data_IF_027376032241
#
_entry.id   IF_027376032241
#
_cell.length_a   1.000
_cell.length_b   1.000
_cell.length_c   1.000
_cell.angle_alpha   90.00
_cell.angle_beta   90.00
_cell.angle_gamma   90.00
#
_symmetry.space_group_name_H-M   'P 1'
#
loop_
_entity.id
_entity.type
_entity.pdbx_description
1 polymer ?
#
# COMPACT_ATOMS: atom_id res chain seq x y z
N UNK A 1 13.94 -18.47 -46.77
CA UNK A 1 12.67 -18.71 -47.15
C UNK A 1 12.84 -20.45 -45.99
N UNK A 2 11.73 -20.02 -45.11
CA UNK A 2 10.59 -20.82 -44.69
C UNK A 2 10.97 -21.48 -43.02
N UNK A 3 10.45 -20.59 -41.84
CA UNK A 3 9.94 -21.38 -40.77
C UNK A 3 9.60 -22.97 -41.02
N UNK A 4 9.61 -22.86 -39.85
CA UNK A 4 8.95 -24.40 -38.93
C UNK A 4 9.29 -24.19 -37.64
N UNK A 5 7.99 -23.93 -36.69
CA UNK A 5 7.59 -23.67 -35.10
C UNK A 5 7.77 -25.00 -34.99
N UNK A 6 8.08 -25.69 -33.68
CA UNK A 6 7.51 -26.94 -32.79
C UNK A 6 7.60 -26.34 -31.78
N UNK A 7 6.24 -26.64 -30.84
CA UNK A 7 5.97 -25.92 -29.69
C UNK A 7 7.19 -27.55 -28.69
N UNK A 8 6.76 -26.50 -27.24
CA UNK A 8 7.19 -27.24 -26.35
C UNK A 8 6.11 -27.60 -25.38
N UNK A 9 4.66 -28.34 -25.81
CA UNK A 9 3.38 -28.84 -24.58
C UNK A 9 3.89 -29.74 -24.03
N UNK A 10 4.65 -29.99 -23.26
CA UNK A 10 4.58 -30.82 -21.80
C UNK A 10 4.59 -31.11 -20.57
N UNK A 11 5.55 -29.61 -20.20
CA UNK A 11 6.63 -30.01 -19.05
C UNK A 11 5.70 -29.01 -17.98
N UNK A 12 4.82 -27.74 -18.49
CA UNK A 12 4.53 -26.67 -17.41
C UNK A 12 3.04 -27.37 -17.19
N UNK A 13 2.29 -28.19 -16.83
CA UNK A 13 0.93 -29.00 -15.82
C UNK A 13 1.44 -29.57 -14.92
N UNK A 14 2.73 -30.06 -14.56
CA UNK A 14 2.51 -30.84 -13.27
C UNK A 14 3.56 -30.00 -12.03
N UNK A 15 3.54 -29.15 -12.17
CA UNK A 15 4.40 -28.49 -11.12
C UNK A 15 3.23 -26.94 -10.60
N UNK A 16 1.95 -26.93 -11.14
CA UNK A 16 1.16 -26.30 -11.23
C UNK A 16 -0.05 -26.78 -10.57
N UNK A 17 0.13 -28.47 -10.13
CA UNK A 17 -1.11 -28.53 -9.16
C UNK A 17 -0.39 -28.80 -7.77
N UNK A 18 1.33 -28.88 -7.70
CA UNK A 18 1.55 -29.59 -6.12
C UNK A 18 1.77 -28.41 -4.92
N UNK A 19 1.29 -26.76 -5.49
CA UNK A 19 1.20 -25.85 -4.55
C UNK A 19 -0.37 -25.37 -4.12
N UNK A 20 -1.05 -26.52 -4.49
CA UNK A 20 -2.61 -26.86 -3.96
C UNK A 20 -3.26 -27.33 -2.67
N UNK A 21 -2.24 -28.83 -2.81
CA UNK A 21 -2.66 -29.52 -1.96
C UNK A 21 -1.44 -29.83 -0.32
N UNK A 22 -1.32 -28.60 -0.12
CA UNK A 22 -0.49 -28.74 0.99
C UNK A 22 -1.15 -27.67 1.98
N UNK A 23 -2.32 -27.91 2.22
CA UNK A 23 -2.72 -27.13 3.35
C UNK A 23 -4.06 -28.19 3.85
N UNK A 24 -4.19 -29.07 2.90
CA UNK A 24 -5.37 -29.90 3.63
C UNK A 24 -5.13 -31.08 4.34
N UNK A 25 -3.77 -31.11 5.15
CA UNK A 25 -3.07 -31.90 6.23
C UNK A 25 -3.89 -31.18 7.65
N UNK A 26 -4.82 -31.50 8.69
CA UNK A 26 -5.35 -31.65 9.64
C UNK A 26 -6.06 -30.41 10.07
N UNK A 27 -7.38 -30.85 9.54
CA UNK A 27 -8.52 -30.63 10.32
C UNK A 27 -9.32 -32.15 10.39
N UNK A 28 -9.03 -32.34 11.71
CA UNK A 28 -10.32 -33.18 12.77
C UNK A 28 -10.58 -32.25 13.34
N UNK A 29 -12.26 -32.08 12.88
CA UNK A 29 -12.33 -30.97 13.59
C UNK A 29 -12.65 -31.50 15.17
N UNK A 30 -12.24 -31.32 16.22
CA UNK A 30 -12.71 -31.27 17.04
C UNK A 30 -13.89 -30.35 17.71
N UNK A 31 -15.31 -30.85 18.54
CA UNK A 31 -16.21 -29.36 18.71
C UNK A 31 -15.77 -28.22 19.20
N UNK A 32 -14.79 -27.91 19.55
CA UNK A 32 -14.02 -27.19 19.94
C UNK A 32 -13.80 -26.10 19.21
N UNK A 33 -13.07 -26.40 17.91
CA UNK A 33 -12.79 -25.32 16.95
C UNK A 33 -13.46 -24.95 15.98
N UNK A 34 -14.62 -24.32 15.94
CA UNK A 34 -15.94 -24.01 15.34
C UNK A 34 -15.58 -23.11 14.67
N UNK A 35 -14.84 -21.71 15.18
CA UNK A 35 -14.19 -20.79 14.42
C UNK A 35 -13.14 -20.56 14.27
N UNK A 36 -12.22 -21.60 14.09
CA UNK A 36 -10.85 -21.53 13.76
C UNK A 36 -11.01 -21.02 12.59
N UNK A 37 -11.54 -21.62 11.39
CA UNK A 37 -11.52 -21.12 9.55
C UNK A 37 -11.54 -19.84 9.87
N UNK A 38 -12.42 -19.20 10.11
CA UNK A 38 -12.94 -17.75 10.00
C UNK A 38 -12.01 -16.78 10.96
N UNK A 39 -11.25 -17.71 12.19
CA UNK A 39 -10.22 -16.40 12.84
C UNK A 39 -9.12 -16.71 12.27
N UNK A 40 -8.69 -17.62 11.35
CA UNK A 40 -7.62 -17.43 10.17
C UNK A 40 -7.67 -16.58 9.49
N UNK A 41 -8.42 -16.23 8.70
CA UNK A 41 -8.48 -15.79 7.76
C UNK A 41 -9.22 -14.03 8.04
N UNK A 42 -9.53 -13.37 9.65
CA UNK A 42 -9.66 -12.93 9.90
C UNK A 42 -8.14 -12.12 10.66
N UNK A 43 -7.55 -12.73 10.99
CA UNK A 43 -6.62 -12.35 11.27
C UNK A 43 -5.47 -12.20 10.15
N UNK A 44 -5.72 -12.87 9.07
CA UNK A 44 -4.71 -12.72 7.81
C UNK A 44 -5.08 -11.09 7.48
N UNK A 45 -6.37 -10.72 7.70
CA UNK A 45 -7.25 -9.33 6.99
C UNK A 45 -6.55 -8.55 7.93
N UNK A 46 -6.83 -8.85 9.36
CA UNK A 46 -5.97 -7.93 10.63
C UNK A 46 -4.25 -7.81 10.02
N UNK A 47 -3.49 -8.76 9.61
CA UNK A 47 -2.05 -8.82 9.50
C UNK A 47 -1.92 -7.83 8.26
N UNK A 48 -2.67 -7.80 7.16
CA UNK A 48 -2.86 -7.12 5.99
C UNK A 48 -2.99 -5.72 6.12
N UNK A 49 -4.09 -5.67 6.95
CA UNK A 49 -4.61 -4.13 7.20
C UNK A 49 -3.28 -3.23 8.36
N UNK A 50 -2.54 -4.35 8.79
CA UNK A 50 -1.89 -3.52 10.08
C UNK A 50 0.07 -3.70 9.84
N UNK A 51 -0.01 -4.12 8.32
CA UNK A 51 1.32 -4.05 7.92
C UNK A 51 1.63 -2.69 6.99
N UNK A 52 3.14 -2.39 7.22
CA UNK A 52 3.38 -1.51 7.00
C UNK A 52 3.81 -0.95 5.48
N UNK A 53 3.29 -0.06 5.00
CA UNK A 53 3.43 0.37 3.32
C UNK A 53 4.69 1.43 3.20
N UNK A 54 5.67 1.21 2.58
CA UNK A 54 6.74 2.08 2.69
C UNK A 54 6.79 2.72 1.02
N UNK A 55 7.30 3.94 1.15
CA UNK A 55 6.71 4.97 -0.45
C UNK A 55 7.92 4.60 -1.17
N UNK A 56 9.58 3.97 -0.75
CA UNK A 56 10.48 3.63 -1.33
C UNK A 56 9.76 2.48 -2.28
N UNK A 57 9.26 1.89 -2.23
CA UNK A 57 8.43 0.49 -2.72
C UNK A 57 8.36 1.33 -4.49
N UNK A 58 7.26 2.10 -4.16
CA UNK A 58 6.52 3.04 -5.15
C UNK A 58 7.10 3.86 -5.88
N UNK A 59 7.92 5.00 -5.15
CA UNK A 59 8.20 6.00 -5.46
C UNK A 59 10.20 5.86 -5.85
N UNK A 60 10.75 4.89 -5.50
CA UNK A 60 12.06 4.53 -5.60
C UNK A 60 13.03 5.59 -4.70
N UNK A 61 14.39 5.28 -4.60
CA UNK A 61 15.21 6.11 -3.73
C UNK A 61 15.31 7.01 -4.95
N UNK A 62 14.53 8.43 -4.85
CA UNK A 62 14.47 9.46 -6.24
C UNK A 62 14.86 10.35 -5.39
N UNK A 63 16.00 10.80 -5.24
CA UNK A 63 16.25 12.21 -5.03
C UNK A 63 15.32 13.38 -5.48
N UNK A 64 14.65 14.42 -5.18
CA UNK A 64 13.89 15.26 -6.28
C UNK A 64 14.49 15.41 -7.72
N UNK A 65 13.38 15.56 -8.05
CA UNK A 65 13.94 15.47 -9.85
C UNK A 65 14.33 16.79 -10.30
N UNK A 66 15.17 17.00 -10.74
CA UNK A 66 16.39 18.31 -11.37
C UNK A 66 16.44 18.30 -12.66
N UNK A 67 16.23 18.95 -13.58
CA UNK A 67 16.74 19.00 -14.87
C UNK A 67 18.33 18.97 -14.85
N UNK A 68 19.09 18.03 -15.52
CA UNK A 68 20.59 17.62 -15.81
C UNK A 68 21.72 18.83 -15.60
N UNK A 69 22.12 19.03 -14.61
CA UNK A 69 23.21 20.30 -14.96
C UNK A 69 23.73 20.23 -16.28
N UNK A 70 24.30 19.23 -16.42
CA UNK A 70 25.03 19.56 -18.18
C UNK A 70 23.97 20.05 -19.36
N UNK A 71 23.09 19.48 -18.70
CA UNK A 71 21.91 20.13 -19.85
C UNK A 71 21.49 21.64 -19.80
N UNK A 72 21.55 22.23 -18.39
CA UNK A 72 21.48 23.70 -18.78
C UNK A 72 22.82 24.58 -18.85
N UNK A 73 23.51 23.84 -18.33
CA UNK A 73 25.11 24.42 -18.59
C UNK A 73 25.35 24.33 -20.28
N UNK A 74 25.10 23.57 -20.68
CA UNK A 74 25.52 23.17 -22.60
C UNK A 74 24.56 23.72 -23.28
N UNK A 75 23.17 24.59 -22.24
CA UNK A 75 22.18 25.52 -23.14
C UNK A 75 22.91 26.92 -22.55
N UNK A 76 23.56 27.24 -22.01
CA UNK A 76 24.00 28.67 -21.67
C UNK A 76 24.67 29.04 -22.09
N UNK A 77 26.35 27.25 -22.35
CA UNK A 77 27.14 27.79 -22.99
C UNK A 77 26.65 28.27 -24.74
N UNK A 78 25.73 27.95 -24.92
CA UNK A 78 25.76 28.13 -26.36
C UNK A 78 24.95 28.90 -27.31
N UNK A 79 24.24 29.59 -25.79
CA UNK A 79 23.53 31.15 -26.04
C UNK A 79 24.96 32.16 -26.99
N UNK A 80 24.27 32.77 -27.74
CA UNK A 80 25.12 33.81 -28.33
C UNK A 80 25.53 34.77 -27.90
N UNK A 81 26.39 35.75 -28.16
CA UNK A 81 27.21 36.94 -27.30
C UNK A 81 26.40 37.81 -26.51
N UNK A 82 25.09 38.22 -27.91
CA UNK A 82 24.59 38.95 -27.11
C UNK A 82 23.62 38.24 -26.61
N UNK A 83 22.72 37.27 -26.49
CA UNK A 83 22.14 36.69 -25.83
C UNK A 83 22.75 36.32 -24.14
N UNK A 84 23.96 35.76 -24.40
CA UNK A 84 24.97 35.83 -22.89
C UNK A 84 25.01 37.17 -22.09
N UNK A 85 25.05 38.37 -22.97
CA UNK A 85 25.02 39.68 -22.19
C UNK A 85 23.70 40.17 -21.60
N UNK A 86 22.65 39.72 -21.99
CA UNK A 86 21.89 40.14 -21.88
C UNK A 86 21.58 39.60 -20.11
N UNK A 87 20.76 40.62 -19.69
CA UNK A 87 20.00 40.21 -18.09
C UNK A 87 19.18 38.88 -17.85
N UNK A 88 18.32 39.35 -18.74
CA UNK A 88 17.26 38.07 -18.92
C UNK A 88 17.13 37.39 -19.63
N UNK A 89 16.57 35.95 -20.13
CA UNK A 89 16.24 35.58 -21.13
C UNK A 89 15.03 34.96 -20.84
N UNK A 90 13.74 35.07 -21.38
CA UNK A 90 12.30 34.61 -21.16
C UNK A 90 12.08 32.97 -21.61
N UNK A 91 13.12 33.06 -22.93
CA UNK A 91 12.92 30.89 -23.17
C UNK A 91 13.77 30.20 -21.96
N UNK A 92 14.55 30.81 -21.15
CA UNK A 92 15.02 30.49 -19.62
C UNK A 92 14.41 30.57 -18.79
N UNK A 93 13.64 31.51 -18.12
CA UNK A 93 13.13 32.02 -16.88
C UNK A 93 12.50 33.17 -17.39
N UNK A 94 11.39 33.63 -16.66
CA UNK A 94 10.52 35.10 -16.59
C UNK A 94 11.77 35.56 -15.29
N UNK A 95 12.32 35.24 -14.31
CA UNK A 95 13.24 35.98 -13.70
C UNK A 95 14.69 36.25 -13.98
N UNK A 96 15.00 37.22 -13.39
CA UNK A 96 16.75 37.90 -14.50
C UNK A 96 17.64 37.38 -13.16
N UNK A 97 17.27 36.87 -11.87
CA UNK A 97 18.15 36.36 -11.05
C UNK A 97 18.77 34.84 -11.74
N UNK A 98 17.17 33.91 -12.55
CA UNK A 98 17.46 32.72 -12.76
C UNK A 98 18.53 32.53 -14.22
N UNK A 99 18.61 33.89 -14.68
CA UNK A 99 19.25 34.22 -15.72
C UNK A 99 21.19 33.97 -15.29
N UNK A 100 20.81 35.10 -14.35
CA UNK A 100 22.44 35.64 -13.69
C UNK A 100 22.78 34.02 -12.96
N UNK A 101 22.06 33.71 -12.40
CA UNK A 101 22.44 32.47 -11.65
C UNK A 101 23.03 31.43 -12.41
N UNK A 102 22.28 30.77 -14.23
CA UNK A 102 22.91 29.67 -14.70
C UNK A 102 24.09 30.07 -15.59
N UNK A 103 24.29 31.81 -15.48
CA UNK A 103 25.82 32.22 -16.46
C UNK A 103 26.60 31.46 -15.47
N UNK A 104 26.68 31.96 -13.99
CA UNK A 104 27.02 31.57 -12.47
C UNK A 104 27.71 30.50 -12.68
N UNK A 105 26.68 29.70 -12.53
CA UNK A 105 26.65 28.00 -12.61
C UNK A 105 27.67 27.63 -13.61
N UNK A 106 27.85 28.29 -14.93
CA UNK A 106 28.52 27.39 -16.08
C UNK A 106 29.90 27.78 -15.97
N UNK A 107 30.27 29.10 -15.12
CA UNK A 107 31.45 29.92 -15.24
C UNK A 107 31.80 29.09 -13.78
N UNK A 108 31.37 28.78 -12.94
CA UNK A 108 31.55 27.91 -11.80
C UNK A 108 31.28 26.29 -12.27
N UNK A 109 31.23 25.96 -13.08
CA UNK A 109 30.95 24.43 -13.43
C UNK A 109 32.63 24.12 -13.85
N UNK A 110 33.28 22.91 -12.69
CA UNK A 110 34.67 22.77 -12.97
C UNK A 110 34.57 21.50 -12.57
N UNK A 111 35.90 20.66 -13.53
CA UNK A 111 35.80 19.45 -13.51
C UNK A 111 36.81 19.09 -12.28
N UNK A 112 37.27 17.90 -11.57
CA UNK A 112 38.07 17.60 -10.49
C UNK A 112 39.27 18.01 -10.18
N UNK A 113 39.74 18.66 -11.88
CA UNK A 113 40.97 19.48 -11.57
C UNK A 113 41.07 20.76 -11.74
N UNK A 114 39.99 21.60 -11.56
CA UNK A 114 38.95 22.89 -11.43
C UNK A 114 39.21 23.40 -13.03
N UNK A 115 39.34 22.74 -13.68
CA UNK A 115 39.09 23.47 -15.20
C UNK A 115 37.65 23.38 -15.62
N UNK A 116 37.74 24.45 -16.28
CA UNK A 116 36.10 24.55 -16.84
C UNK A 116 35.89 23.12 -17.49
N UNK A 117 34.38 23.05 -17.27
CA UNK A 117 34.41 21.52 -17.47
C UNK A 117 33.27 21.83 -18.84
N UNK A 118 32.85 23.02 -19.50
CA UNK A 118 31.87 23.15 -20.37
C UNK A 118 32.58 24.58 -20.94
N UNK A 119 32.92 24.87 -21.96
CA UNK A 119 33.37 26.10 -21.81
C UNK A 119 32.37 26.60 -23.36
N UNK A 120 32.38 27.95 -23.64
CA UNK A 120 31.20 28.64 -24.32
C UNK A 120 32.23 28.45 -26.36
N UNK A 121 31.65 27.77 -26.91
CA UNK A 121 32.36 27.51 -28.26
C UNK A 121 31.85 29.37 -29.37
N UNK A 122 33.13 29.52 -29.94
CA UNK A 122 33.36 30.59 -30.90
C UNK A 122 31.88 30.34 -31.56
N UNK A 123 31.40 31.64 -31.72
CA UNK A 123 30.04 32.37 -32.92
C UNK A 123 29.99 31.34 -33.96
N UNK A 124 28.96 30.99 -34.53
CA UNK A 124 29.02 30.11 -35.80
C UNK A 124 27.36 29.52 -35.82
N UNK A 125 27.11 29.41 -37.14
CA UNK A 125 25.78 29.13 -37.62
C UNK A 125 25.19 27.83 -36.88
N UNK A 126 25.87 26.50 -36.39
CA UNK A 126 26.08 25.44 -35.96
C UNK A 126 25.91 25.78 -34.24
N UNK A 127 26.67 26.54 -34.35
CA UNK A 127 26.62 26.97 -32.10
C UNK A 127 24.83 27.58 -32.51
N UNK A 128 24.18 28.48 -33.14
CA UNK A 128 22.87 28.73 -32.96
C UNK A 128 21.68 27.58 -33.21
N UNK A 129 22.40 26.60 -34.24
CA UNK A 129 21.04 25.28 -34.37
C UNK A 129 21.53 24.40 -32.89
N UNK A 130 22.30 24.09 -32.65
CA UNK A 130 22.58 23.45 -30.88
C UNK A 130 22.18 24.29 -30.13
N UNK A 131 21.78 25.36 -30.13
CA UNK A 131 21.51 25.74 -29.21
C UNK A 131 20.08 25.92 -28.72
N UNK A 132 19.38 26.04 -30.13
CA UNK A 132 17.68 25.67 -30.04
C UNK A 132 17.20 24.39 -30.17
N UNK A 133 18.59 23.38 -30.20
CA UNK A 133 18.31 21.99 -30.18
C UNK A 133 18.06 21.38 -28.39
N UNK A 134 19.53 22.07 -28.42
CA UNK A 134 19.96 22.14 -26.48
C UNK A 134 18.04 22.95 -25.55
N UNK A 135 17.90 23.69 -25.55
CA UNK A 135 16.71 24.38 -25.95
C UNK A 135 15.05 23.94 -25.62
N UNK A 136 14.97 22.72 -27.11
CA UNK A 136 13.98 21.55 -26.75
C UNK A 136 14.31 20.47 -26.15
N UNK A 137 15.61 20.03 -25.85
CA UNK A 137 16.12 19.32 -25.04
C UNK A 137 15.71 19.64 -23.06
N UNK A 138 15.94 20.75 -23.07
CA UNK A 138 15.96 21.23 -21.95
C UNK A 138 14.53 21.60 -21.33
N UNK A 139 13.52 21.70 -22.23
CA UNK A 139 12.16 21.55 -22.35
C UNK A 139 11.63 20.40 -22.35
N UNK A 140 12.01 19.63 -22.77
CA UNK A 140 11.77 18.19 -22.42
C UNK A 140 12.42 17.61 -21.03
N UNK A 141 13.64 17.91 -20.87
CA UNK A 141 14.00 17.21 -18.86
C UNK A 141 12.77 18.14 -18.09
N UNK A 142 12.78 19.17 -18.36
CA UNK A 142 11.93 20.56 -17.94
C UNK A 142 10.34 19.35 -16.90
N UNK A 143 9.81 19.31 -18.46
CA UNK A 143 8.29 18.68 -18.72
C UNK A 143 8.51 17.07 -17.88
N UNK A 144 9.22 16.68 -18.20
CA UNK A 144 9.81 15.20 -17.54
C UNK A 144 10.09 15.36 -15.84
N UNK A 145 10.87 16.29 -15.14
CA UNK A 145 11.12 16.61 -13.88
C UNK A 145 9.76 17.20 -13.17
N UNK A 146 9.23 17.83 -13.77
CA UNK A 146 7.81 18.17 -13.33
C UNK A 146 6.92 16.88 -13.73
N UNK A 147 6.93 16.27 -14.56
CA UNK A 147 5.63 15.08 -14.17
C UNK A 147 6.41 13.80 -13.09
N UNK A 148 7.69 13.80 -13.03
CA UNK A 148 8.00 13.14 -12.14
C UNK A 148 7.35 13.40 -10.48
N UNK A 149 7.72 14.96 -10.48
CA UNK A 149 7.24 15.11 -9.44
C UNK A 149 6.14 15.24 -9.10
N UNK A 150 5.10 15.52 -10.12
CA UNK A 150 3.67 15.11 -9.84
C UNK A 150 3.09 13.88 -9.49
N UNK A 151 3.87 12.76 -10.18
CA UNK A 151 3.53 11.77 -10.02
C UNK A 151 4.16 10.88 -8.84
N UNK A 152 5.23 11.48 -7.87
CA UNK A 152 5.87 11.61 -6.56
C UNK A 152 4.81 11.65 -5.64
N UNK A 153 4.06 13.06 -6.23
CA UNK A 153 3.30 13.75 -5.15
C UNK A 153 2.18 12.98 -5.14
N UNK A 154 1.47 12.31 -6.22
CA UNK A 154 0.32 11.38 -6.45
C UNK A 154 0.73 10.28 -5.44
N UNK A 155 1.42 9.51 -6.13
CA UNK A 155 2.05 8.16 -5.31
C UNK A 155 2.00 8.05 -3.42
N UNK A 156 2.70 9.42 -2.73
CA UNK A 156 2.39 9.96 -1.41
C UNK A 156 0.74 10.51 -1.23
N UNK A 157 0.51 10.53 -1.85
CA UNK A 157 -0.69 10.86 -1.42
C UNK A 157 -1.78 9.76 -1.28
N UNK A 158 -1.33 8.75 -2.31
CA UNK A 158 -2.26 7.94 -2.65
C UNK A 158 -2.14 6.45 -1.12
N UNK A 159 -0.70 6.95 -0.97
CA UNK A 159 -0.36 5.74 0.22
C UNK A 159 -0.86 6.33 1.92
N UNK A 160 -0.94 7.70 1.70
CA UNK A 160 -1.51 8.19 3.22
C UNK A 160 -2.96 7.70 3.30
N UNK A 161 -3.67 7.81 2.00
CA UNK A 161 -4.94 7.57 1.86
C UNK A 161 -5.45 6.09 1.93
N UNK A 162 -4.19 5.49 1.35
CA UNK A 162 -4.35 3.92 1.80
C UNK A 162 -3.93 3.06 2.78
N UNK A 163 -3.09 4.00 3.89
CA UNK A 163 -3.24 3.78 5.08
C UNK A 163 -4.05 4.28 6.14
N UNK A 164 -4.47 5.07 5.93
CA UNK A 164 -6.23 5.64 6.56
C UNK A 164 -6.72 4.91 6.54
N UNK A 165 -7.01 4.11 5.22
CA UNK A 165 -8.21 2.98 4.86
C UNK A 165 -8.06 1.74 5.59
N UNK A 166 -6.73 1.29 5.49
CA UNK A 166 -6.73 0.03 5.97
C UNK A 166 -6.68 0.29 8.10
N UNK A 167 -6.42 1.49 8.40
CA UNK A 167 -6.50 1.35 9.73
C UNK A 167 -8.06 1.44 9.88
N UNK A 168 -8.55 2.44 9.40
CA UNK A 168 -10.20 2.24 9.49
C UNK A 168 -10.55 0.82 9.49
N UNK A 169 -10.17 -0.14 8.31
CA UNK A 169 -10.77 -1.50 8.15
C UNK A 169 -10.32 -2.30 9.58
N UNK A 170 -9.11 -2.05 10.22
CA UNK A 170 -8.52 -2.28 11.32
C UNK A 170 -9.72 -2.63 12.57
N UNK A 171 -9.24 -1.50 12.94
CA UNK A 171 -9.94 -0.38 14.09
C UNK A 171 -11.21 0.76 14.52
N UNK A 172 -11.40 1.23 13.09
CA UNK A 172 -12.42 2.17 12.75
C UNK A 172 -11.83 3.91 13.02
N UNK A 173 -10.83 3.62 13.11
CA UNK A 173 -9.67 4.81 13.27
C UNK A 173 -9.06 5.52 11.86
N UNK A 174 -8.86 6.70 11.86
CA UNK A 174 -8.00 6.94 10.69
C UNK A 174 -6.17 6.88 10.85
N UNK A 175 -5.53 6.71 11.84
CA UNK A 175 -4.64 6.32 11.93
C UNK A 175 -4.29 4.84 12.71
N UNK A 176 -3.26 3.91 12.18
CA UNK A 176 -3.54 2.63 12.96
C UNK A 176 -2.40 3.08 14.22
N UNK A 177 -3.04 2.20 15.35
CA UNK A 177 -2.83 2.58 16.74
C UNK A 177 -2.91 1.32 17.05
N UNK A 178 -2.68 0.81 18.75
CA UNK A 178 -3.45 -0.15 19.68
C UNK A 178 -5.43 0.34 19.28
N UNK A 179 -6.10 -0.78 19.69
CA UNK A 179 -7.16 -0.50 20.12
C UNK A 179 -7.03 -0.37 20.97
N UNK A 180 -8.02 0.98 21.63
CA UNK A 180 -8.93 1.55 22.60
C UNK A 180 -10.06 0.94 22.54
N UNK A 181 -10.65 1.41 24.30
CA UNK A 181 -12.19 0.81 24.71
C UNK A 181 -13.15 1.74 24.08
N UNK A 182 -13.30 2.95 23.25
CA UNK A 182 -13.39 4.12 22.55
C UNK A 182 -13.95 2.79 21.00
N UNK A 183 -13.04 2.00 20.88
CA UNK A 183 -13.03 1.23 19.28
C UNK A 183 -14.32 -0.02 19.60
N UNK A 184 -14.54 -0.06 20.59
CA UNK A 184 -15.69 -1.14 20.74
C UNK A 184 -16.85 -0.83 21.65
N UNK A 185 -17.73 -1.14 21.40
CA UNK A 185 -19.31 -1.05 22.05
C UNK A 185 -19.67 -2.05 23.19
N UNK A 186 -20.70 -2.04 23.29
CA UNK A 186 -21.48 -3.44 24.06
C UNK A 186 -21.75 -4.50 23.31
N UNK A 187 -21.99 -5.76 23.77
CA UNK A 187 -22.06 -7.07 23.18
C UNK A 187 -23.53 -6.63 21.96
N UNK A 188 -24.94 -6.13 22.61
CA UNK A 188 -25.66 -5.97 22.12
C UNK A 188 -25.73 -5.28 21.46
N UNK A 189 -24.98 -4.62 20.62
CA UNK A 189 -24.52 -3.05 19.98
C UNK A 189 -23.85 -3.78 18.77
N UNK A 190 -22.62 -4.62 18.98
CA UNK A 190 -21.18 -4.39 18.54
C UNK A 190 -21.67 -6.13 17.65
N UNK A 191 -22.12 -7.42 18.34
CA UNK A 191 -22.26 -8.09 17.87
C UNK A 191 -23.76 -8.86 16.77
N UNK A 192 -24.35 -8.08 17.29
CA UNK A 192 -25.99 -7.90 16.75
C UNK A 192 -26.04 -7.21 15.52
N UNK A 193 -25.01 -6.18 15.37
CA UNK A 193 -25.13 -5.24 14.19
C UNK A 193 -26.23 -4.00 14.27
N UNK A 194 -26.69 -3.71 15.54
CA UNK A 194 -26.91 -2.31 15.64
C UNK A 194 -26.46 -0.90 15.94
N UNK A 195 -24.87 -1.67 16.02
CA UNK A 195 -23.68 -0.46 16.81
C UNK A 195 -22.93 -0.17 15.52
N UNK A 196 -22.08 1.08 16.03
CA UNK A 196 -21.45 2.28 15.03
C UNK A 196 -20.17 0.80 14.72
N UNK A 197 -19.83 0.19 15.45
CA UNK A 197 -18.86 -0.85 15.45
C UNK A 197 -19.48 -2.19 15.79
N UNK A 198 -20.24 -2.43 14.66
CA UNK A 198 -21.16 -3.64 14.65
C UNK A 198 -20.43 -4.40 13.26
N UNK A 199 -20.40 -5.89 13.51
CA UNK A 199 -20.37 -6.51 12.17
C UNK A 199 -19.99 -6.60 10.89
N UNK A 200 -18.25 -6.44 10.75
CA UNK A 200 -17.92 -5.98 9.51
C UNK A 200 -17.68 -4.44 9.42
N UNK A 201 -17.64 -3.67 10.14
CA UNK A 201 -17.21 -2.38 10.42
C UNK A 201 -15.66 -2.45 10.53
N UNK A 202 -15.34 -3.20 11.55
CA UNK A 202 -13.71 -3.32 11.88
C UNK A 202 -13.29 -4.78 11.76
N UNK A 203 -12.02 -5.16 11.82
CA UNK A 203 -12.01 -6.59 11.89
C UNK A 203 -11.65 -6.74 13.40
N UNK A 204 -11.27 -5.89 14.01
CA UNK A 204 -10.66 -5.89 16.01
C UNK A 204 -12.09 -6.30 16.20
N UNK A 205 -13.61 -5.62 15.73
CA UNK A 205 -14.77 -5.69 16.18
C UNK A 205 -15.17 -7.10 15.85
N UNK A 206 -15.02 -7.86 14.67
CA UNK A 206 -15.69 -9.03 14.33
C UNK A 206 -14.57 -9.84 14.59
N UNK A 207 -13.25 -10.11 15.22
CA UNK A 207 -12.41 -11.25 15.75
C UNK A 207 -12.97 -11.59 17.22
N UNK A 208 -13.21 -9.74 18.29
CA UNK A 208 -13.93 -10.19 19.05
C UNK A 208 -15.10 -10.66 19.51
N UNK A 209 -16.19 -10.90 18.39
CA UNK A 209 -17.60 -11.12 18.79
C UNK A 209 -17.12 -12.54 17.91
N UNK A 210 -16.43 -13.13 16.88
CA UNK A 210 -16.07 -14.58 16.20
C UNK A 210 -15.73 -15.07 17.03
N UNK A 211 -14.50 -14.26 18.38
CA UNK A 211 -13.92 -15.51 19.14
C UNK A 211 -13.99 -15.46 20.83
N UNK A 212 -15.38 -14.93 21.11
CA UNK A 212 -15.61 -14.63 22.65
C UNK A 212 -17.01 -15.58 22.63
N UNK A 213 -16.79 -16.55 24.14
CA UNK A 213 -18.06 -17.19 23.79
C UNK A 213 -18.41 -17.18 25.18
N UNK A 214 -19.46 -17.85 26.16
CA UNK A 214 -19.68 -18.33 27.63
C UNK A 214 -18.93 -19.62 27.68
N UNK A 215 -19.51 -20.85 27.08
CA UNK A 215 -18.64 -22.17 27.19
C UNK A 215 -17.62 -22.61 26.37
N UNK A 216 -16.81 -22.86 26.92
CA UNK A 216 -15.65 -23.03 25.71
C UNK A 216 -14.96 -21.67 25.32
N UNK A 217 -15.26 -20.42 25.64
CA UNK A 217 -14.94 -19.07 24.63
C UNK A 217 -13.64 -19.24 24.66
N UNK A 218 -13.28 -19.58 25.46
CA UNK A 218 -11.60 -20.00 25.96
C UNK A 218 -10.55 -20.97 24.84
N UNK A 219 -11.23 -21.69 23.71
CA UNK A 219 -11.13 -22.33 22.64
C UNK A 219 -11.65 -22.18 21.33
N UNK A 220 -12.75 -21.08 21.24
CA UNK A 220 -13.74 -21.49 20.57
C UNK A 220 -13.38 -21.17 18.82
N UNK A 221 -11.90 -19.88 19.20
CA UNK A 221 -11.09 -19.98 17.98
C UNK A 221 -9.69 -20.76 17.35
N UNK A 222 -10.03 -21.72 18.07
CA UNK A 222 -8.64 -22.87 18.27
C UNK A 222 -8.46 -23.08 19.66
N UNK A 223 -7.60 -24.53 19.94
CA UNK A 223 -7.51 -24.57 20.67
C UNK A 223 -6.23 -23.61 22.05
N UNK A 224 -6.32 -22.87 22.77
CA UNK A 224 -6.56 -21.82 23.41
C UNK A 224 -6.29 -20.38 22.88
N UNK A 225 -7.37 -20.46 22.06
CA UNK A 225 -7.48 -19.12 21.25
C UNK A 225 -8.86 -18.79 21.56
N UNK A 226 -9.09 -17.38 22.28
CA UNK A 226 -10.53 -17.09 22.14
C UNK A 226 -11.02 -16.21 23.64
N UNK A 227 -11.85 -15.69 24.16
CA UNK A 227 -12.19 -15.33 25.49
C UNK A 227 -13.03 -15.41 25.51
N UNK A 228 -13.59 -15.38 27.72
CA UNK A 228 -14.81 -16.02 28.00
C UNK A 228 -15.03 -14.17 28.50
N UNK A 229 -14.67 -12.70 28.24
CA UNK A 229 -14.78 -11.90 28.53
C UNK A 229 -15.70 -11.29 28.50
N UNK A 230 -16.39 -11.37 27.12
CA UNK A 230 -17.32 -10.69 26.10
C UNK A 230 -18.62 -11.57 25.18
N UNK A 231 -19.21 -11.53 26.19
CA UNK A 231 -20.41 -12.95 25.86
C UNK A 231 -21.72 -12.99 25.97
N UNK A 232 -22.07 -12.24 26.72
CA UNK A 232 -23.46 -11.74 26.50
C UNK A 232 -23.54 -10.54 26.61
N UNK A 233 -25.15 -10.34 26.48
CA UNK A 233 -25.62 -8.64 25.88
C UNK A 233 -25.28 -7.63 26.83
N UNK A 234 -25.53 -8.04 28.25
CA UNK A 234 -24.44 -7.14 29.36
C UNK A 234 -23.52 -6.40 29.46
N UNK A 235 -22.70 -7.55 28.68
CA UNK A 235 -20.97 -7.60 28.32
C UNK A 235 -20.62 -6.09 27.54
N UNK A 236 -19.72 -4.89 28.20
CA UNK A 236 -19.40 -3.66 27.30
C UNK A 236 -18.47 -3.76 26.79
N UNK A 237 -18.04 -2.54 26.22
CA UNK A 237 -16.94 -1.92 25.98
C UNK A 237 -15.16 -2.17 26.37
N UNK A 238 -15.16 -2.36 27.31
CA UNK A 238 -13.95 -2.69 28.41
C UNK A 238 -13.78 -4.08 28.17
N UNK A 239 -15.06 -4.73 28.63
CA UNK A 239 -14.60 -6.44 28.46
C UNK A 239 -14.14 -6.89 26.94
N UNK A 240 -14.94 -5.74 25.94
CA UNK A 240 -14.18 -6.07 24.46
C UNK A 240 -13.15 -5.94 24.33
N UNK A 241 -12.46 -4.99 24.96
CA UNK A 241 -11.14 -4.47 24.63
C UNK A 241 -10.42 -5.61 25.37
N UNK A 242 -10.91 -5.80 26.56
CA UNK A 242 -9.99 -7.24 27.27
C UNK A 242 -9.89 -8.72 26.23
N UNK A 243 -11.07 -9.25 25.86
CA UNK A 243 -11.57 -9.47 25.22
C UNK A 243 -10.44 -10.07 23.36
N UNK A 244 -10.26 -8.79 23.16
CA UNK A 244 -9.46 -8.50 22.01
C UNK A 244 -7.92 -8.23 22.35
N UNK A 245 -7.54 -8.15 23.76
CA UNK A 245 -6.06 -8.53 24.46
C UNK A 245 -5.76 -9.93 24.01
N UNK A 246 -6.32 -10.61 24.85
CA UNK A 246 -6.83 -12.23 25.08
C UNK A 246 -6.32 -12.45 23.27
N UNK A 247 -7.18 -12.48 22.88
CA UNK A 247 -7.03 -12.92 21.19
C UNK A 247 -5.91 -12.12 19.86
N UNK A 248 -5.76 -11.24 20.02
CA UNK A 248 -4.76 -10.41 19.85
C UNK A 248 -3.71 -11.12 19.22
N UNK A 249 -2.66 -12.05 20.09
CA UNK A 249 -1.61 -12.52 20.45
C UNK A 249 -1.20 -13.60 19.72
N UNK A 250 -2.72 -14.14 19.08
CA UNK A 250 -2.68 -15.32 18.67
C UNK A 250 -2.74 -14.87 16.71
N UNK A 251 -2.92 -13.68 16.49
CA UNK A 251 -2.53 -13.47 15.30
C UNK A 251 -1.10 -12.88 15.00
N UNK A 252 -0.81 -14.13 15.02
CA UNK A 252 1.14 -14.13 14.32
C UNK A 252 0.93 -13.53 13.23
N UNK A 253 1.83 -13.02 12.68
CA UNK A 253 2.51 -12.31 11.00
C UNK A 253 3.43 -14.32 10.70
N UNK A 254 3.00 -14.73 9.81
CA UNK A 254 3.54 -15.74 9.55
C UNK A 254 4.97 -15.79 9.02
N UNK A 255 5.13 -14.14 8.75
CA UNK A 255 7.04 -13.85 9.42
C UNK A 255 7.46 -13.64 10.40
N UNK A 256 6.75 -13.99 11.50
CA UNK A 256 7.75 -13.10 12.61
C UNK A 256 8.73 -13.69 13.50
N UNK A 257 9.44 -14.39 12.40
CA UNK A 257 10.87 -15.26 12.36
C UNK A 257 11.70 -14.55 11.51
N UNK A 258 11.20 -13.43 10.73
CA UNK A 258 12.11 -12.82 9.31
C UNK A 258 11.95 -10.94 10.17
N UNK A 259 13.45 -11.01 10.39
CA UNK A 259 13.83 -9.20 10.80
C UNK A 259 13.65 -8.43 9.61
N UNK A 260 12.41 -8.92 8.67
CA UNK A 260 11.48 -7.45 7.60
C UNK A 260 10.17 -7.77 7.97
N UNK A 261 9.51 -6.92 8.80
CA UNK A 261 8.25 -6.96 8.96
C UNK A 261 7.76 -7.06 7.37
N UNK A 262 6.82 -7.92 6.97
CA UNK A 262 6.29 -8.20 5.62
C UNK A 262 5.45 -7.15 5.39
N UNK A 263 5.79 -5.76 4.23
CA UNK A 263 5.42 -4.96 4.11
C UNK A 263 4.20 -5.28 3.49
N UNK A 264 3.12 -4.51 3.78
CA UNK A 264 1.81 -4.64 3.29
C UNK A 264 1.46 -4.27 1.83
N UNK A 265 1.58 -4.85 0.96
CA UNK A 265 1.12 -4.88 -0.66
C UNK A 265 0.21 -5.00 -0.91
N UNK A 266 -0.55 -4.44 -2.35
CA UNK A 266 -1.98 -4.83 -2.86
C UNK A 266 -2.16 -6.15 -2.71
N UNK A 267 -1.23 -7.15 -3.70
CA UNK A 267 -1.05 -8.54 -3.68
C UNK A 267 -1.76 -8.95 -2.05
N UNK A 268 -0.87 -9.00 -1.12
CA UNK A 268 -1.42 -9.36 0.33
C UNK A 268 -2.65 -8.99 0.75
N UNK A 269 -3.59 -7.82 0.43
CA UNK A 269 -5.05 -7.27 0.77
C UNK A 269 -5.77 -8.31 -0.25
N UNK A 270 -5.52 -8.44 -1.53
CA UNK A 270 -6.05 -9.33 -2.23
C UNK A 270 -6.49 -10.70 -1.90
N UNK A 271 -5.10 -10.98 -1.33
CA UNK A 271 -4.89 -12.52 -0.94
C UNK A 271 -5.45 -12.76 0.36
N UNK A 272 -5.69 -11.48 1.35
CA UNK A 272 -6.40 -11.34 2.73
C UNK A 272 -7.67 -11.68 2.11
N UNK A 273 -8.43 -11.16 1.77
CA UNK A 273 -9.97 -10.77 0.94
C UNK A 273 -10.05 -11.67 0.10
N UNK A 274 -9.42 -12.58 -0.58
CA UNK A 274 -10.51 -13.65 -0.57
C UNK A 274 -10.20 -15.06 0.06
N UNK A 275 -8.99 -14.90 0.69
CA UNK A 275 -9.20 -15.87 2.24
C UNK A 275 -10.58 -15.72 2.76
N UNK A 276 -10.62 -14.38 3.11
CA UNK A 276 -11.87 -14.18 4.16
C UNK A 276 -13.78 -14.41 3.23
N UNK A 277 -13.40 -14.19 1.94
CA UNK A 277 -14.69 -14.45 1.12
C UNK A 277 -14.70 -16.24 1.32
N UNK A 278 -13.66 -17.12 1.14
CA UNK A 278 -13.46 -17.92 1.08
C UNK A 278 -14.08 -19.07 2.73
N UNK A 279 -13.59 -18.26 3.67
CA UNK A 279 -14.34 -18.45 4.71
C UNK A 279 -15.22 -17.89 4.90
N UNK A 280 -16.01 -17.31 4.59
CA UNK A 280 -17.61 -16.94 4.73
C UNK A 280 -18.71 -18.25 4.18
N UNK A 281 -19.28 -18.52 5.23
CA UNK A 281 -20.43 -19.94 5.46
C UNK A 281 -20.06 -21.15 5.84
N UNK A 282 -18.74 -21.32 5.82
CA UNK A 282 -17.80 -22.50 6.23
C UNK A 282 -17.30 -22.36 8.00
N UNK A 283 -18.14 -22.24 8.66
CA UNK A 283 -18.21 -22.65 10.57
C UNK A 283 -19.71 -22.86 10.94
N UNK A 284 -20.70 -22.67 10.32
CA UNK A 284 -22.02 -23.16 11.03
C UNK A 284 -22.75 -24.59 11.11
N UNK A 285 -22.01 -25.32 11.85
CA UNK A 285 -22.61 -26.30 12.69
C UNK A 285 -23.91 -25.64 13.02
N UNK A 286 -24.75 -26.12 12.83
CA UNK A 286 -26.05 -25.93 13.65
C UNK A 286 -26.68 -26.70 14.96
N UNK A 287 -25.37 -25.66 15.72
CA UNK A 287 -25.87 -26.05 17.35
C UNK A 287 -26.90 -24.86 18.01
N UNK A 288 -27.72 -25.00 19.02
CA UNK A 288 -28.64 -24.11 19.44
C UNK A 288 -28.23 -22.81 20.19
N UNK A 289 -26.84 -22.98 20.29
CA UNK A 289 -26.12 -21.53 21.26
C UNK A 289 -25.09 -20.48 19.85
N UNK A 290 -25.40 -20.94 18.06
CA UNK A 290 -24.63 -20.52 17.52
C UNK A 290 -24.96 -19.12 16.49
N UNK A 291 -25.22 -17.72 17.12
CA UNK A 291 -25.77 -16.61 16.70
C UNK A 291 -24.64 -15.78 16.16
N UNK A 292 -23.98 -16.21 14.89
CA UNK A 292 -23.69 -15.18 14.17
C UNK A 292 -23.52 -14.87 12.73
N UNK A 293 -24.58 -14.55 12.12
CA UNK A 293 -25.08 -14.15 10.70
C UNK A 293 -23.74 -13.40 10.36
N UNK A 294 -22.94 -13.67 9.66
CA UNK A 294 -22.07 -12.97 9.09
C UNK A 294 -23.16 -12.65 7.58
N UNK A 295 -24.02 -13.46 7.15
CA UNK A 295 -24.69 -12.79 6.13
C UNK A 295 -26.24 -11.87 5.85
N UNK A 296 -26.20 -11.01 6.68
CA UNK A 296 -27.33 -10.14 6.62
C UNK A 296 -26.55 -8.83 6.80
N UNK A 297 -25.64 -8.11 6.18
CA UNK A 297 -24.98 -6.68 6.35
C UNK A 297 -25.36 -6.37 4.92
N UNK A 298 -26.51 -5.75 4.75
CA UNK A 298 -26.74 -4.97 3.09
C UNK A 298 -25.31 -3.88 2.22
N UNK A 299 -25.31 -5.23 1.14
CA UNK A 299 -23.80 -4.54 0.50
C UNK A 299 -23.85 -2.90 0.31
N UNK A 300 -23.16 -2.48 0.95
CA UNK A 300 -22.34 -0.82 0.71
C UNK A 300 -21.76 -1.15 -0.84
N UNK A 301 -22.50 -0.16 -1.89
CA UNK A 301 -22.62 -0.13 -3.01
C UNK A 301 -20.70 0.82 -3.42
N UNK A 302 -19.93 -0.29 -3.23
CA UNK A 302 -18.60 0.07 -3.50
C UNK A 302 -17.80 -0.40 -4.96
N UNK A 303 -18.99 -0.61 -6.04
CA UNK A 303 -18.50 -1.51 -6.89
C UNK A 303 -18.98 -0.20 -7.84
N UNK A 304 -18.58 0.96 -8.19
CA UNK A 304 -18.54 2.01 -9.11
C UNK A 304 -17.35 2.88 -8.93
N UNK A 305 -16.23 2.69 -8.95
CA UNK A 305 -15.09 4.01 -9.77
C UNK A 305 -13.98 3.36 -9.63
N UNK A 306 -13.67 2.34 -10.77
CA UNK A 306 -12.21 1.77 -11.30
C UNK A 306 -12.91 1.77 -13.17
N UNK A 307 -12.89 2.45 -13.74
CA UNK A 307 -12.80 2.34 -15.01
C UNK A 307 -11.46 2.87 -15.48
N UNK A 308 -10.57 2.15 -16.43
CA UNK A 308 -9.24 2.68 -16.76
C UNK A 308 -9.63 4.23 -18.31
N UNK A 309 -9.19 4.82 -17.91
CA UNK A 309 -9.10 5.92 -18.92
C UNK A 309 -8.09 5.86 -19.99
N UNK A 310 -8.82 5.10 -21.10
CA UNK A 310 -8.33 5.14 -22.73
C UNK A 310 -8.59 6.96 -23.18
#
# INVERSE_FOLDING_TARGET
MLHRCTEPRQKARLIFCLSLVLSAVSLRSKANDENAVGFSALCEAYNAATGTITAERYTGNSAAPTIPSDVTHLFVATADDELFANKTYWEYSASEEDWTQAKTELTNHKDEKGNQKINRPEQSALKKEVHKQLGDIRKQAQAAAENLRKATNDIETDLAQARMALAQAAIGADELRDAKQNDFEAHAAMCTGTGTHGPGKTITADLVCLCSGATNGANICGTGIGSTKYTNTADDAANALQAWTDIKSHCKRASADTKTAKETTAAAITSALANFQSALGKGVTTGINAQTNLETGQQPALARSLRPHA
#
